data_IF_971157902729
#
_entry.id   IF_971157902729
#
_cell.length_a   1.000
_cell.length_b   1.000
_cell.length_c   1.000
_cell.angle_alpha   90.00
_cell.angle_beta   90.00
_cell.angle_gamma   90.00
#
_symmetry.space_group_name_H-M   'P 1'
#
loop_
_entity.id
_entity.type
_entity.pdbx_description
1 polymer ?
#
# COMPACT_ATOMS: atom_id res chain seq x y z
N UNK A 1 2.29 29.48 -5.79
CA UNK A 1 2.32 28.72 -4.54
C UNK A 1 2.87 27.09 -4.65
N UNK A 2 2.33 26.49 -5.65
CA UNK A 2 2.71 24.96 -5.77
C UNK A 2 4.09 24.79 -6.42
N UNK A 3 4.35 25.67 -7.98
CA UNK A 3 5.46 26.00 -8.60
C UNK A 3 6.53 26.48 -7.41
N UNK A 4 6.39 27.45 -6.81
CA UNK A 4 7.13 28.01 -5.46
C UNK A 4 7.70 27.18 -4.88
N UNK A 5 7.26 26.09 -4.60
CA UNK A 5 7.53 25.07 -3.16
C UNK A 5 8.78 24.22 -3.78
N UNK A 6 7.73 23.64 -5.25
CA UNK A 6 8.78 22.55 -6.20
C UNK A 6 10.15 23.35 -6.57
N UNK A 7 9.88 24.36 -6.86
CA UNK A 7 11.15 24.83 -7.75
C UNK A 7 12.53 25.40 -5.99
N UNK A 8 11.57 25.92 -4.93
CA UNK A 8 12.22 25.58 -3.77
C UNK A 8 12.98 24.25 -3.08
N UNK A 9 12.39 23.76 -3.01
CA UNK A 9 12.53 22.05 -2.99
C UNK A 9 13.35 21.48 -4.19
N UNK A 10 13.38 21.88 -5.57
CA UNK A 10 14.54 21.47 -6.26
C UNK A 10 15.91 22.25 -5.94
N UNK A 11 15.59 23.33 -5.32
CA UNK A 11 16.57 24.22 -5.21
C UNK A 11 17.09 24.07 -3.78
N UNK A 12 16.56 23.03 -2.97
CA UNK A 12 17.16 22.71 -1.63
C UNK A 12 18.39 21.35 -2.17
N UNK A 13 17.28 20.60 -2.69
CA UNK A 13 17.72 19.02 -3.44
C UNK A 13 19.31 19.28 -3.49
N UNK A 14 19.07 20.63 -4.70
CA UNK A 14 20.42 21.08 -5.45
C UNK A 14 21.18 21.85 -4.88
N UNK A 15 21.31 22.15 -3.76
CA UNK A 15 22.12 22.78 -3.00
C UNK A 15 23.16 21.76 -2.10
N UNK A 16 22.18 20.50 -1.80
CA UNK A 16 22.84 19.73 -0.50
C UNK A 16 23.23 19.01 -1.40
N UNK A 17 22.71 18.55 -2.68
CA UNK A 17 23.94 17.63 -3.55
C UNK A 17 25.16 18.53 -4.15
N UNK A 18 24.73 19.48 -4.47
CA UNK A 18 26.49 20.43 -4.89
C UNK A 18 27.23 20.41 -3.33
N UNK A 19 26.76 20.50 -2.21
CA UNK A 19 27.65 20.85 -1.42
C UNK A 19 28.01 19.02 -0.90
N UNK A 20 27.82 17.70 -0.95
CA UNK A 20 28.38 16.55 -1.24
C UNK A 20 28.85 16.13 -2.03
N UNK A 21 28.38 16.72 -2.95
CA UNK A 21 29.37 17.03 -4.41
C UNK A 21 30.74 17.52 -4.68
N UNK A 22 30.97 18.59 -3.97
CA UNK A 22 32.08 19.45 -3.61
C UNK A 22 33.16 18.39 -2.85
N UNK A 23 32.26 18.02 -1.52
CA UNK A 23 33.04 17.10 -0.60
C UNK A 23 33.72 15.66 -1.55
N UNK A 24 33.00 15.20 -2.12
CA UNK A 24 33.40 14.05 -3.23
C UNK A 24 34.77 14.17 -4.05
N UNK A 25 34.27 15.83 -4.80
CA UNK A 25 35.66 16.21 -5.58
C UNK A 25 36.71 16.71 -4.89
N UNK A 26 36.41 16.99 -3.82
CA UNK A 26 37.90 17.16 -3.17
C UNK A 26 38.54 16.03 -2.56
N UNK A 27 37.86 15.00 -2.41
CA UNK A 27 38.41 13.72 -1.54
C UNK A 27 38.95 12.94 -2.66
N UNK A 28 38.26 12.96 -4.18
CA UNK A 28 39.16 12.71 -5.59
C UNK A 28 40.48 13.12 -5.30
N UNK A 29 40.47 14.51 -5.84
CA UNK A 29 41.73 15.07 -5.59
C UNK A 29 42.85 14.95 -4.89
N UNK A 30 42.35 15.19 -3.24
CA UNK A 30 43.07 14.35 -2.31
C UNK A 30 43.80 13.02 -2.87
N UNK A 31 43.34 12.13 -3.08
CA UNK A 31 43.44 11.00 -3.45
C UNK A 31 44.42 10.69 -4.95
N UNK A 32 44.36 11.86 -5.19
CA UNK A 32 45.02 12.22 -6.33
C UNK A 32 44.57 11.26 -7.51
N UNK A 33 43.02 10.98 -7.67
CA UNK A 33 42.61 9.99 -8.51
C UNK A 33 42.09 11.65 -9.48
N UNK A 34 41.86 11.02 -10.72
CA UNK A 34 41.09 11.60 -11.88
C UNK A 34 39.52 11.19 -11.70
N UNK A 35 38.97 10.79 -11.60
CA UNK A 35 37.57 10.04 -11.43
C UNK A 35 37.05 10.20 -10.37
N UNK A 36 35.82 10.37 -10.18
CA UNK A 36 34.94 10.15 -9.08
C UNK A 36 34.41 8.68 -9.14
N UNK A 37 34.53 7.89 -8.54
CA UNK A 37 34.02 6.48 -8.19
C UNK A 37 32.64 6.62 -8.91
N UNK A 38 32.44 5.13 -9.64
CA UNK A 38 30.64 5.03 -9.83
C UNK A 38 29.87 4.79 -8.75
N UNK A 39 30.77 4.60 -7.24
CA UNK A 39 29.82 4.38 -6.07
C UNK A 39 29.31 5.15 -5.35
N UNK A 40 30.23 6.29 -5.72
CA UNK A 40 30.25 7.93 -5.17
C UNK A 40 28.98 8.29 -5.34
N UNK A 41 29.09 8.61 -6.81
CA UNK A 41 28.51 8.78 -8.34
C UNK A 41 26.36 8.20 -7.96
N UNK A 42 26.88 6.52 -7.37
CA UNK A 42 25.62 6.13 -7.39
C UNK A 42 25.10 6.93 -5.88
N UNK A 43 25.80 6.89 -4.96
CA UNK A 43 24.76 7.35 -3.95
C UNK A 43 24.57 8.66 -4.24
N UNK A 44 25.31 9.28 -4.66
CA UNK A 44 24.46 10.70 -5.01
C UNK A 44 22.87 10.84 -5.62
N UNK A 45 23.00 9.95 -6.55
CA UNK A 45 22.00 9.56 -7.73
C UNK A 45 21.12 8.93 -6.43
N UNK A 46 21.37 7.63 -6.25
CA UNK A 46 19.96 6.47 -5.53
C UNK A 46 19.55 7.49 -4.35
N UNK A 47 20.83 7.62 -3.49
CA UNK A 47 20.27 8.26 -2.01
C UNK A 47 19.94 9.52 -1.72
N UNK A 48 20.79 10.51 -2.69
CA UNK A 48 20.47 12.06 -2.00
C UNK A 48 19.40 12.30 -3.68
N UNK A 49 19.59 11.82 -5.19
CA UNK A 49 18.35 12.47 -5.82
C UNK A 49 19.00 13.15 -6.50
N UNK A 50 20.49 13.21 -6.64
CA UNK A 50 21.12 14.44 -7.30
C UNK A 50 21.27 13.62 -8.77
N UNK A 51 20.86 14.78 -10.16
CA UNK A 51 21.02 13.98 -11.17
C UNK A 51 22.44 13.97 -11.42
N UNK A 52 23.11 12.30 -12.39
CA UNK A 52 24.08 12.05 -12.76
C UNK A 52 24.56 13.47 -13.73
N UNK A 53 23.60 13.57 -14.89
CA UNK A 53 24.17 14.82 -15.66
C UNK A 53 24.55 15.85 -14.69
N UNK A 54 24.15 16.42 -13.44
CA UNK A 54 24.78 17.46 -13.36
C UNK A 54 26.15 17.00 -12.21
N UNK A 55 25.88 15.92 -11.34
CA UNK A 55 27.73 15.81 -11.34
C UNK A 55 28.74 15.24 -12.23
N UNK A 56 28.19 15.16 -13.57
CA UNK A 56 29.49 14.81 -14.04
C UNK A 56 29.47 16.10 -14.90
N UNK A 57 28.52 17.34 -15.17
CA UNK A 57 28.83 18.63 -15.31
C UNK A 57 29.50 19.33 -14.31
N UNK A 58 29.00 19.48 -13.22
CA UNK A 58 30.18 19.80 -12.46
C UNK A 58 31.74 19.49 -12.01
N UNK A 59 31.19 17.93 -11.91
CA UNK A 59 33.02 17.48 -11.76
C UNK A 59 34.00 18.03 -12.97
N UNK A 60 33.43 17.94 -13.97
CA UNK A 60 34.28 18.59 -15.00
C UNK A 60 34.43 20.03 -14.88
N UNK A 61 33.80 20.68 -14.78
CA UNK A 61 34.30 22.14 -14.61
C UNK A 61 35.11 22.31 -13.49
N UNK A 62 35.92 21.54 -12.36
CA UNK A 62 36.41 20.85 -11.26
C UNK A 62 37.68 20.50 -11.73
N UNK A 63 38.01 20.26 -13.03
CA UNK A 63 38.50 19.12 -13.15
C UNK A 63 38.80 17.75 -13.22
N UNK A 64 37.54 17.04 -12.47
CA UNK A 64 37.69 15.73 -12.14
C UNK A 64 36.24 15.50 -13.02
N UNK A 65 36.88 13.69 -13.96
CA UNK A 65 35.47 13.04 -14.45
C UNK A 65 34.64 12.49 -13.74
N UNK A 66 33.90 11.63 -14.09
CA UNK A 66 32.89 10.39 -13.25
C UNK A 66 33.19 9.14 -13.91
N UNK A 67 33.63 8.18 -13.17
CA UNK A 67 33.37 6.77 -14.04
C UNK A 67 31.73 6.39 -14.06
N UNK A 68 31.48 7.01 -15.04
CA UNK A 68 29.76 6.74 -15.60
C UNK A 68 29.76 4.83 -15.81
N UNK A 69 30.87 4.45 -16.35
CA UNK A 69 30.56 2.58 -16.64
C UNK A 69 30.34 1.71 -15.30
N UNK A 70 31.21 2.31 -13.73
CA UNK A 70 31.16 1.77 -12.57
C UNK A 70 29.83 2.31 -12.11
N UNK A 71 29.16 3.63 -12.60
CA UNK A 71 27.98 4.16 -11.87
C UNK A 71 27.13 3.73 -12.58
N UNK A 72 27.15 2.96 -14.26
CA UNK A 72 25.92 1.67 -14.50
C UNK A 72 26.06 0.47 -13.73
N UNK A 73 26.96 -0.02 -13.79
CA UNK A 73 27.34 -1.36 -13.29
C UNK A 73 26.21 -1.30 -11.74
N UNK A 74 26.46 -0.03 -10.98
CA UNK A 74 25.67 -0.08 -9.27
C UNK A 74 24.39 -0.15 -9.96
N UNK A 75 23.68 0.73 -10.92
CA UNK A 75 22.39 0.78 -11.55
C UNK A 75 21.70 -0.32 -11.31
N UNK A 76 22.64 -1.35 -12.21
CA UNK A 76 21.98 -2.69 -12.84
C UNK A 76 22.01 -3.79 -11.82
N UNK A 77 23.28 -3.49 -11.16
CA UNK A 77 23.51 -4.15 -9.57
C UNK A 77 22.05 -4.47 -8.51
N UNK A 78 21.39 -3.01 -8.40
CA UNK A 78 20.20 -2.76 -7.77
C UNK A 78 19.33 -3.30 -8.63
N UNK A 79 18.82 -3.02 -10.11
CA UNK A 79 18.26 -3.61 -10.39
C UNK A 79 18.16 -4.75 -10.76
N UNK A 80 19.37 -5.85 -10.44
CA UNK A 80 19.55 -7.24 -10.52
C UNK A 80 18.96 -7.54 -8.88
N UNK A 81 19.77 -6.76 -7.90
CA UNK A 81 19.49 -7.51 -6.74
C UNK A 81 17.66 -7.12 -6.68
N UNK A 82 16.90 -6.43 -7.47
CA UNK A 82 15.47 -6.13 -6.86
C UNK A 82 14.74 -7.58 -8.07
N UNK A 83 15.45 -7.93 -9.54
CA UNK A 83 15.29 -9.27 -9.79
C UNK A 83 15.69 -10.60 -9.35
N UNK A 84 16.60 -10.98 -8.83
CA UNK A 84 17.09 -11.91 -8.20
C UNK A 84 16.51 -12.57 -6.89
N UNK A 85 15.50 -11.24 -5.96
CA UNK A 85 14.97 -11.92 -5.02
C UNK A 85 13.97 -13.01 -5.39
N UNK A 86 13.32 -12.89 -6.47
CA UNK A 86 12.32 -13.81 -6.93
C UNK A 86 12.02 -15.01 -8.23
N UNK A 87 13.22 -15.94 -7.68
CA UNK A 87 12.89 -17.33 -8.37
C UNK A 87 12.00 -18.18 -7.52
N UNK A 88 11.02 -18.24 -8.20
CA UNK A 88 9.56 -18.17 -7.27
C UNK A 88 9.25 -19.58 -8.22
N UNK A 89 9.55 -20.83 -7.74
CA UNK A 89 8.96 -22.33 -8.26
C UNK A 89 7.76 -22.21 -8.42
N UNK A 90 6.96 -22.20 -9.32
CA UNK A 90 5.33 -22.77 -8.96
C UNK A 90 4.41 -23.47 -9.84
N UNK A 91 3.72 -24.63 -9.57
CA UNK A 91 3.50 -25.13 -10.12
C UNK A 91 2.06 -24.70 -10.55
N UNK A 92 1.87 -26.17 -11.46
CA UNK A 92 0.77 -25.42 -12.68
C UNK A 92 -0.89 -25.84 -11.72
N UNK A 93 -2.01 -24.98 -11.89
CA UNK A 93 -3.27 -25.32 -10.55
C UNK A 93 -3.47 -26.86 -11.15
N UNK A 94 -3.79 -27.62 -10.13
CA UNK A 94 -4.67 -28.86 -9.62
C UNK A 94 -6.26 -27.95 -9.54
N UNK A 95 -6.67 -28.27 -10.84
CA UNK A 95 -8.37 -27.78 -10.30
C UNK A 95 -8.88 -29.36 -10.30
N UNK A 96 -9.68 -28.93 -9.06
CA UNK A 96 -10.75 -30.01 -8.73
C UNK A 96 -12.13 -30.09 -8.63
N UNK A 97 -12.59 -28.47 -8.99
CA UNK A 97 -14.34 -28.37 -9.06
C UNK A 97 -13.87 -26.92 -10.25
N UNK A 98 -15.02 -27.21 -11.03
CA UNK A 98 -14.51 -25.96 -12.37
C UNK A 98 -15.74 -24.94 -11.58
N UNK A 99 -14.71 -23.85 -11.51
CA UNK A 99 -15.77 -22.49 -10.86
C UNK A 99 -15.62 -21.27 -12.29
N UNK A 100 -16.48 -20.64 -12.31
CA UNK A 100 -16.63 -20.04 -12.92
C UNK A 100 -15.95 -18.37 -12.11
N UNK A 101 -16.29 -18.30 -11.04
CA UNK A 101 -15.83 -17.13 -9.72
C UNK A 101 -15.89 -17.32 -8.83
N UNK A 102 -15.01 -17.35 -7.79
CA UNK A 102 -15.04 -17.42 -6.78
C UNK A 102 -16.00 -16.41 -5.84
N UNK A 103 -17.03 -16.77 -4.87
CA UNK A 103 -18.08 -15.73 -4.46
C UNK A 103 -17.67 -15.15 -2.93
N UNK A 104 -17.11 -13.62 -3.07
CA UNK A 104 -17.18 -13.44 -1.73
C UNK A 104 -18.31 -13.16 -0.81
N UNK A 105 -17.96 -13.86 0.46
CA UNK A 105 -19.51 -13.62 1.31
C UNK A 105 -18.82 -12.81 2.78
N UNK A 106 -17.70 -12.19 2.34
CA UNK A 106 -17.00 -11.32 3.57
C UNK A 106 -17.29 -10.19 4.36
N UNK A 107 -18.45 -9.49 3.69
CA UNK A 107 -19.17 -8.57 3.96
C UNK A 107 -19.77 -8.58 4.99
N UNK A 108 -21.08 -10.11 4.65
CA UNK A 108 -22.32 -10.34 5.87
C UNK A 108 -21.18 -11.15 6.60
N UNK A 109 -20.50 -12.45 6.76
CA UNK A 109 -20.08 -13.43 7.44
C UNK A 109 -18.38 -13.65 7.44
N UNK A 110 -17.78 -14.04 8.56
CA UNK A 110 -16.85 -13.92 9.03
C UNK A 110 -16.16 -16.04 9.17
N UNK A 111 -17.69 -16.71 8.50
CA UNK A 111 -17.40 -18.17 8.67
C UNK A 111 -18.57 -18.64 7.69
N UNK A 112 -17.82 -19.53 6.55
CA UNK A 112 -18.19 -20.22 5.35
C UNK A 112 -18.12 -21.62 5.23
N UNK A 113 -18.88 -22.38 5.02
CA UNK A 113 -18.82 -23.66 4.28
C UNK A 113 -18.19 -23.57 2.63
N UNK A 114 -16.97 -23.82 2.55
CA UNK A 114 -15.94 -24.04 1.24
C UNK A 114 -15.46 -25.09 0.53
N UNK A 115 -15.91 -25.22 -0.41
CA UNK A 115 -14.68 -26.23 -1.29
C UNK A 115 -13.51 -25.69 -2.47
N UNK A 116 -11.88 -26.22 -1.82
CA UNK A 116 -11.22 -25.84 -2.69
C UNK A 116 -11.32 -26.18 -4.17
N UNK A 117 -11.62 -25.56 -5.10
CA UNK A 117 -11.89 -25.60 -6.52
C UNK A 117 -10.64 -25.64 -7.00
N UNK A 118 -9.58 -24.85 -6.71
CA UNK A 118 -8.14 -25.42 -7.25
C UNK A 118 -6.87 -25.04 -6.18
N UNK A 119 -5.80 -25.81 -6.31
CA UNK A 119 -4.98 -25.43 -5.58
C UNK A 119 -3.08 -25.38 -6.48
N UNK A 120 -2.34 -25.11 -5.83
CA UNK A 120 -1.17 -24.79 -6.48
C UNK A 120 -0.35 -25.20 -5.12
N UNK A 121 1.34 -25.70 -5.85
CA UNK A 121 2.21 -25.61 -4.69
C UNK A 121 3.07 -24.23 -5.70
N UNK A 122 3.79 -23.90 -4.11
CA UNK A 122 4.68 -22.49 -4.63
C UNK A 122 5.92 -22.21 -3.81
N UNK A 123 6.98 -22.62 -3.99
CA UNK A 123 8.11 -22.97 -3.64
C UNK A 123 8.96 -21.01 -4.10
N UNK A 124 9.15 -20.70 -2.75
CA UNK A 124 9.69 -19.29 -2.70
C UNK A 124 10.98 -19.46 -1.83
N UNK A 125 11.99 -18.91 -1.97
CA UNK A 125 13.24 -18.47 -0.95
C UNK A 125 13.26 -20.09 0.29
N UNK A 126 13.19 -20.88 -0.77
CA UNK A 126 13.35 -22.56 0.19
C UNK A 126 12.00 -22.64 1.15
N UNK A 127 11.29 -22.12 1.44
CA UNK A 127 9.61 -22.07 1.53
C UNK A 127 8.75 -22.66 0.66
N UNK A 128 8.30 -23.54 0.97
CA UNK A 128 6.71 -24.08 0.04
C UNK A 128 6.00 -23.67 1.24
N UNK A 129 5.03 -23.57 -0.01
CA UNK A 129 3.11 -22.80 0.67
C UNK A 129 2.72 -23.63 -0.70
N UNK A 130 0.89 -23.24 -0.34
CA UNK A 130 0.46 -23.85 -0.79
C UNK A 130 -0.51 -22.42 -1.14
N UNK A 131 -1.48 -22.39 -2.74
CA UNK A 131 -1.93 -21.47 -2.82
C UNK A 131 -3.16 -22.11 -3.24
N UNK A 132 -4.77 -22.05 -2.42
CA UNK A 132 -5.58 -22.52 -2.30
C UNK A 132 -6.68 -21.88 -3.02
N UNK A 133 -7.68 -21.16 -4.08
CA UNK A 133 -8.71 -21.43 -4.41
C UNK A 133 -9.99 -21.69 -4.04
N UNK A 134 -10.93 -21.01 -3.65
CA UNK A 134 -12.25 -21.59 -3.03
C UNK A 134 -13.50 -21.03 -4.09
N UNK A 135 -14.45 -22.23 -4.01
CA UNK A 135 -16.01 -21.55 -4.80
C UNK A 135 -16.51 -20.57 -4.50
N UNK A 136 -16.20 -20.30 -2.63
CA UNK A 136 -16.69 -19.17 -2.04
C UNK A 136 -15.65 -18.62 -1.08
N UNK A 137 -15.85 -17.86 -0.41
CA UNK A 137 -15.13 -17.33 0.75
C UNK A 137 -15.24 -16.30 1.64
N UNK A 138 -15.20 -16.00 3.29
CA UNK A 138 -15.24 -14.80 3.78
C UNK A 138 -14.13 -14.18 3.80
N UNK A 139 -12.97 -14.69 3.70
CA UNK A 139 -11.78 -14.33 3.44
C UNK A 139 -11.70 -12.62 2.32
N UNK A 140 -11.19 -11.50 2.80
CA UNK A 140 -11.30 -10.63 2.21
C UNK A 140 -10.08 -10.77 1.92
N UNK A 141 -9.32 -10.57 -0.11
CA UNK A 141 -8.21 -10.24 -0.32
C UNK A 141 -7.50 -9.03 -0.39
N UNK A 142 -6.41 -8.83 -0.37
CA UNK A 142 -5.91 -7.93 -0.22
C UNK A 142 -5.98 -6.52 -1.61
N UNK A 143 -6.80 -5.61 -1.26
CA UNK A 143 -7.16 -4.44 -1.91
C UNK A 143 -7.88 -2.91 -1.92
N UNK A 144 -7.27 -2.30 -2.84
CA UNK A 144 -7.58 -0.70 -1.75
C UNK A 144 -6.73 -0.60 -0.74
N UNK A 145 -5.57 -0.75 -1.12
CA UNK A 145 -4.09 -0.72 0.44
C UNK A 145 -4.46 -1.51 2.37
N UNK A 146 -5.83 -2.12 2.10
CA UNK A 146 -6.06 -2.71 3.14
C UNK A 146 -5.53 -4.44 2.73
N UNK A 147 -4.90 -5.04 3.78
CA UNK A 147 -4.22 -6.59 3.94
C UNK A 147 -5.48 -7.49 3.67
N UNK A 148 -5.17 -8.51 3.34
CA UNK A 148 -6.41 -9.47 3.19
C UNK A 148 -6.09 -10.11 4.36
N UNK A 149 -6.71 -11.00 4.92
CA UNK A 149 -7.38 -11.92 6.32
C UNK A 149 -6.51 -13.07 6.13
N UNK A 150 -6.34 -12.77 7.39
CA UNK A 150 -5.66 -14.25 8.16
C UNK A 150 -6.88 -15.66 9.22
N UNK A 151 -7.02 -16.37 9.37
CA UNK A 151 -7.67 -17.03 9.83
C UNK A 151 -7.56 -18.97 9.62
N UNK A 152 -7.90 -19.70 9.60
CA UNK A 152 -7.91 -20.94 9.11
C UNK A 152 -8.91 -21.87 8.08
N UNK A 153 -9.00 -22.48 7.40
CA UNK A 153 -9.90 -23.91 7.18
C UNK A 153 -9.81 -24.91 7.83
N UNK A 154 -10.96 -25.38 8.15
CA UNK A 154 -11.42 -26.46 9.17
C UNK A 154 -12.51 -27.71 8.73
N UNK A 155 -11.32 -29.29 9.11
CA UNK A 155 -12.57 -30.34 8.67
C UNK A 155 -13.00 -31.06 9.89
N UNK A 156 -13.72 -32.27 9.66
CA UNK A 156 -13.59 -33.28 10.81
C UNK A 156 -12.17 -33.81 11.64
N UNK A 157 -10.81 -33.48 10.55
CA UNK A 157 -10.02 -34.58 10.70
C UNK A 157 -8.65 -33.39 10.85
N UNK A 158 -8.79 -32.32 10.82
CA UNK A 158 -7.48 -31.30 10.62
C UNK A 158 -8.09 -29.81 10.03
N UNK A 159 -7.58 -29.09 11.06
CA UNK A 159 -7.29 -27.14 11.05
C UNK A 159 -5.95 -26.80 10.28
N UNK A 160 -6.36 -26.15 9.58
CA UNK A 160 -5.24 -25.14 8.69
C UNK A 160 -5.05 -24.20 8.24
N UNK A 161 -4.16 -23.24 8.99
CA UNK A 161 -3.51 -22.33 8.92
C UNK A 161 -3.68 -21.74 7.83
N UNK A 162 -4.54 -20.55 7.80
CA UNK A 162 -4.69 -19.43 6.14
C UNK A 162 -3.61 -18.16 6.73
N UNK A 163 -2.60 -18.11 5.90
CA UNK A 163 -1.23 -17.00 6.82
C UNK A 163 -1.71 -15.92 6.26
N UNK A 164 -2.18 -16.01 4.70
CA UNK A 164 -2.26 -14.81 4.18
C UNK A 164 -3.58 -14.91 2.91
N UNK A 165 -3.99 -13.52 3.03
CA UNK A 165 -5.22 -14.10 1.72
C UNK A 165 -4.24 -12.72 0.76
N UNK A 166 -4.77 -13.30 -1.03
CA UNK A 166 -4.12 -12.23 -1.48
C UNK A 166 -5.28 -12.09 -2.76
N UNK A 167 -5.63 -11.22 -3.65
CA UNK A 167 -6.32 -10.72 -4.38
C UNK A 167 -5.39 -10.52 -5.69
N UNK A 168 -5.16 -11.67 -6.61
CA UNK A 168 -4.32 -11.51 -7.77
C UNK A 168 -5.97 -11.57 -9.26
N UNK A 169 -5.61 -10.98 -10.02
CA UNK A 169 -6.64 -11.05 -11.72
C UNK A 169 -7.56 -11.66 -11.43
N UNK A 170 -8.17 -10.72 -10.22
CA UNK A 170 -9.46 -11.34 -9.40
C UNK A 170 -10.14 -12.47 -8.60
N UNK A 171 -9.20 -12.86 -8.79
CA UNK A 171 -8.90 -14.63 -7.96
C UNK A 171 -8.42 -14.01 -6.39
N UNK A 172 -9.27 -14.76 -5.33
CA UNK A 172 -8.74 -14.57 -3.98
C UNK A 172 -7.76 -16.28 -3.68
N UNK A 173 -7.17 -15.68 -3.70
CA UNK A 173 -5.91 -16.53 -3.17
C UNK A 173 -5.39 -17.26 -1.21
N UNK A 174 -5.86 -17.73 -1.00
CA UNK A 174 -5.59 -18.58 0.86
C UNK A 174 -4.43 -18.94 0.34
N UNK A 175 -3.49 -18.52 1.34
CA UNK A 175 -1.78 -18.91 1.11
C UNK A 175 -1.91 -20.12 2.18
N UNK A 176 -1.05 -21.19 2.58
CA UNK A 176 -1.25 -22.06 3.68
C UNK A 176 -0.04 -22.86 3.50
N UNK A 177 0.80 -23.21 4.52
CA UNK A 177 1.92 -23.91 4.82
C UNK A 177 1.86 -25.17 4.57
N UNK A 178 0.89 -25.76 4.30
CA UNK A 178 0.12 -27.29 4.19
C UNK A 178 -1.07 -27.49 3.20
N UNK A 179 -0.94 -28.19 2.37
CA UNK A 179 -2.25 -28.88 1.70
C UNK A 179 -2.70 -29.74 2.52
N UNK A 180 -4.16 -29.70 2.49
CA UNK A 180 -5.05 -30.43 3.06
C UNK A 180 -4.84 -32.15 2.88
N UNK A 181 -5.00 -33.22 3.66
CA UNK A 181 -5.01 -34.51 3.44
C UNK A 181 -5.74 -34.86 2.30
N UNK A 182 -7.25 -34.05 2.38
CA UNK A 182 -7.96 -34.58 1.13
C UNK A 182 -8.59 -33.16 0.67
N UNK A 183 -7.90 -32.71 -0.58
CA UNK A 183 -7.97 -31.40 -0.84
C UNK A 183 -9.42 -31.10 -1.20
N UNK A 184 -10.45 -32.08 -1.69
CA UNK A 184 -11.61 -32.80 -2.64
C UNK A 184 -12.86 -32.72 -1.49
N UNK A 185 -12.38 -32.47 0.31
CA UNK A 185 -13.06 -32.15 0.90
C UNK A 185 -13.86 -30.74 0.98
N UNK A 186 -15.27 -30.78 1.90
CA UNK A 186 -15.66 -29.65 2.24
C UNK A 186 -14.81 -29.02 3.82
N UNK A 187 -14.80 -27.88 4.03
CA UNK A 187 -13.79 -27.30 4.89
C UNK A 187 -15.24 -25.93 5.24
N UNK A 188 -15.09 -25.91 7.16
CA UNK A 188 -15.28 -24.59 7.35
C UNK A 188 -14.16 -23.18 7.09
N UNK A 189 -14.58 -22.51 6.46
CA UNK A 189 -13.46 -21.10 6.31
C UNK A 189 -13.69 -20.24 7.79
N UNK A 190 -13.10 -19.60 8.74
CA UNK A 190 -12.67 -18.97 9.48
C UNK A 190 -12.09 -17.84 9.25
N UNK A 191 -12.47 -16.89 9.43
CA UNK A 191 -11.44 -16.01 9.57
C UNK A 191 -11.17 -15.18 10.72
N UNK A 192 -9.86 -15.01 10.93
CA UNK A 192 -10.01 -13.79 12.55
C UNK A 192 -10.54 -12.59 12.58
N UNK A 193 -11.43 -12.95 13.78
CA UNK A 193 -12.69 -11.60 13.78
C UNK A 193 -11.73 -10.51 14.28
N UNK A 194 -10.65 -10.56 15.63
CA UNK A 194 -9.72 -9.61 15.91
C UNK A 194 -9.13 -8.85 15.00
N UNK A 195 -8.64 -9.40 13.90
CA UNK A 195 -7.61 -8.88 13.43
C UNK A 195 -8.45 -8.44 12.02
N UNK A 196 -9.81 -8.74 11.85
CA UNK A 196 -10.63 -8.07 10.57
C UNK A 196 -11.03 -7.47 11.35
N UNK A 197 -11.67 -7.28 12.63
CA UNK A 197 -12.39 -6.08 13.21
C UNK A 197 -11.28 -4.60 13.27
N UNK A 198 -10.16 -5.07 13.29
CA UNK A 198 -8.76 -4.05 13.45
C UNK A 198 -8.59 -3.54 11.92
N UNK A 199 -8.49 -4.27 11.45
CA UNK A 199 -7.83 -3.93 9.78
C UNK A 199 -9.04 -2.78 9.78
N UNK A 200 -10.44 -3.16 9.92
CA UNK A 200 -11.77 -2.52 9.45
C UNK A 200 -11.61 -1.44 10.40
N UNK A 201 -11.31 -1.20 11.25
CA UNK A 201 -11.32 0.10 12.26
C UNK A 201 -10.41 1.04 10.84
N UNK A 202 -9.35 0.40 10.78
CA UNK A 202 -8.25 1.38 10.64
C UNK A 202 -8.59 1.82 9.38
N UNK A 203 -8.96 1.02 8.34
CA UNK A 203 -9.54 1.39 6.78
C UNK A 203 -10.59 2.31 6.99
N UNK A 204 -11.71 1.86 7.65
CA UNK A 204 -12.57 3.26 8.55
C UNK A 204 -11.93 5.09 8.68
N UNK A 205 -11.00 4.38 9.72
CA UNK A 205 -10.00 5.91 10.02
C UNK A 205 -9.25 6.25 9.08
N UNK A 206 -8.92 5.79 7.75
CA UNK A 206 -8.30 6.28 6.86
C UNK A 206 -9.23 7.30 6.09
N UNK A 207 -10.79 6.74 6.35
CA UNK A 207 -11.63 7.39 5.27
C UNK A 207 -12.07 8.80 6.17
N UNK A 208 -11.84 8.74 7.29
CA UNK A 208 -12.24 9.52 8.11
C UNK A 208 -11.20 10.93 8.21
N UNK A 209 -9.71 10.17 8.13
CA UNK A 209 -8.63 11.18 7.99
C UNK A 209 -8.29 11.75 6.90
N UNK A 210 -8.90 10.98 5.73
CA UNK A 210 -8.56 11.77 4.69
C UNK A 210 -10.06 13.01 3.96
N UNK A 211 -10.97 12.61 4.91
CA UNK A 211 -11.72 13.60 4.89
C UNK A 211 -11.52 14.70 5.26
N UNK A 212 -10.82 14.76 6.73
CA UNK A 212 -10.53 15.82 7.61
C UNK A 212 -9.10 16.78 6.79
N UNK A 213 -8.44 15.69 6.29
CA UNK A 213 -7.10 16.51 5.35
C UNK A 213 -7.67 17.05 4.56
N UNK A 214 -8.52 17.04 3.54
CA UNK A 214 -9.36 18.07 2.98
C UNK A 214 -9.67 18.94 3.54
N UNK A 215 -10.41 19.22 4.38
CA UNK A 215 -11.10 20.18 5.04
C UNK A 215 -9.76 21.05 5.65
N UNK A 216 -9.10 20.79 6.24
CA UNK A 216 -7.95 21.38 6.70
C UNK A 216 -6.77 22.23 5.25
N UNK A 217 -6.40 21.28 4.64
CA UNK A 217 -5.53 21.47 3.96
C UNK A 217 -6.19 21.84 2.43
N UNK A 218 -7.39 21.61 2.35
CA UNK A 218 -8.33 22.10 0.81
C UNK A 218 -8.21 20.96 -0.46
N UNK A 219 -8.97 20.94 -1.03
CA UNK A 219 -9.43 19.85 -1.91
C UNK A 219 -8.27 19.37 -2.52
N UNK A 220 -7.21 20.04 -2.88
CA UNK A 220 -6.25 19.23 -3.99
C UNK A 220 -5.25 18.24 -3.03
N UNK A 221 -5.71 17.40 -1.98
CA UNK A 221 -5.19 16.43 -0.84
C UNK A 221 -6.07 15.13 -1.77
N UNK A 222 -5.44 14.45 -2.46
CA UNK A 222 -5.77 13.48 -3.16
C UNK A 222 -4.93 11.92 -2.75
N UNK A 223 -5.66 10.74 -2.35
CA UNK A 223 -4.66 9.70 -1.77
C UNK A 223 -3.79 9.68 -3.94
N UNK A 224 -2.56 8.70 -2.79
CA UNK A 224 -1.14 8.37 -3.79
C UNK A 224 -0.57 6.90 -3.47
N UNK A 225 -1.40 6.65 -2.08
CA UNK A 225 -1.10 5.86 -1.78
C UNK A 225 -1.67 4.97 -0.07
N UNK A 226 -2.22 3.77 -0.04
CA UNK A 226 -2.51 3.36 1.29
C UNK A 226 -2.07 2.36 1.87
N UNK A 227 -1.66 1.66 2.96
CA UNK A 227 -1.91 0.82 3.48
C UNK A 227 -2.26 0.46 4.81
N UNK A 228 -3.33 -0.35 5.07
CA UNK A 228 -4.25 -1.18 5.99
C UNK A 228 -3.75 -1.52 6.89
N UNK A 229 -3.45 -2.37 7.80
CA UNK A 229 -3.04 -3.43 8.90
C UNK A 229 -3.64 -3.26 9.92
N UNK A 230 -4.32 -4.75 10.54
CA UNK A 230 -4.93 -4.69 11.92
C UNK A 230 -4.31 -3.76 12.94
N UNK A 231 -2.82 -3.95 13.07
CA UNK A 231 -1.75 -3.09 13.73
C UNK A 231 -1.73 -1.59 13.24
N UNK A 232 -1.43 -0.81 12.15
CA UNK A 232 -1.76 0.49 11.45
C UNK A 232 -1.77 1.29 10.03
N UNK A 233 -2.21 2.23 10.35
CA UNK A 233 -2.59 2.81 8.77
C UNK A 233 -1.54 3.42 8.52
N UNK A 234 -1.47 3.71 6.94
CA UNK A 234 -0.16 4.30 6.42
C UNK A 234 -0.71 5.29 4.90
N UNK A 235 -1.16 5.99 4.98
CA UNK A 235 -1.77 7.12 4.19
C UNK A 235 -0.44 8.24 3.30
N UNK A 236 -0.50 7.99 1.98
CA UNK A 236 0.19 9.07 1.13
C UNK A 236 -0.76 9.84 0.61
N UNK A 237 -0.74 11.05 0.46
CA UNK A 237 -1.35 12.16 0.07
C UNK A 237 -0.99 13.60 -0.95
N UNK A 238 -1.41 13.95 -1.98
CA UNK A 238 -0.77 14.75 -2.52
C UNK A 238 -0.91 16.20 -1.77
N UNK A 239 0.33 16.52 -1.40
CA UNK A 239 0.16 17.83 -0.38
C UNK A 239 1.90 18.60 -0.91
N UNK A 240 1.68 20.08 -1.26
CA UNK A 240 3.31 20.53 -1.78
C UNK A 240 4.21 21.16 -0.37
N UNK A 241 3.90 20.91 0.94
CA UNK A 241 4.39 21.60 1.53
C UNK A 241 4.31 20.60 3.24
N UNK A 242 5.46 20.83 4.19
CA UNK A 242 4.82 20.17 5.44
C UNK A 242 3.92 21.29 6.22
N UNK A 243 2.77 19.80 6.07
CA UNK A 243 1.45 19.97 7.53
C UNK A 243 2.37 20.24 8.67
N UNK A 244 2.00 21.47 9.40
CA UNK A 244 1.87 22.01 10.45
C UNK A 244 1.82 21.55 12.15
N UNK A 245 2.27 21.09 12.65
CA UNK A 245 1.43 20.64 14.23
C UNK A 245 0.40 21.03 14.37
N UNK A 246 0.23 22.11 14.03
CA UNK A 246 -1.24 22.48 14.17
C UNK A 246 -2.48 21.95 13.59
N UNK A 247 -2.65 21.95 12.05
CA UNK A 247 -2.90 21.38 11.11
C UNK A 247 -2.84 19.55 11.47
N UNK A 248 -1.86 19.04 11.51
CA UNK A 248 -2.29 17.62 12.26
C UNK A 248 -2.75 17.30 13.66
N UNK A 249 -2.72 18.81 14.42
CA UNK A 249 -3.77 18.18 15.66
C UNK A 249 -4.95 18.53 15.45
N UNK A 250 -5.58 19.72 14.44
CA UNK A 250 -6.85 20.07 13.98
C UNK A 250 -7.26 18.63 12.88
N UNK A 251 -6.60 17.57 11.98
CA UNK A 251 -7.04 16.82 11.49
C UNK A 251 -7.27 15.64 12.35
N UNK A 252 -6.85 15.42 13.67
CA UNK A 252 -6.48 14.12 14.61
C UNK A 252 -8.00 14.96 15.70
N UNK A 253 -8.05 16.17 15.29
CA UNK A 253 -9.38 16.21 16.52
C UNK A 253 -11.23 15.87 15.87
N UNK A 254 -10.42 16.13 14.07
CA UNK A 254 -12.09 15.88 12.95
C UNK A 254 -12.45 14.97 13.25
N UNK A 255 -10.82 14.08 13.18
CA UNK A 255 -11.11 12.37 13.18
C UNK A 255 -11.93 11.62 14.50
N UNK A 256 -11.60 12.06 15.76
CA UNK A 256 -11.83 11.65 16.67
C UNK A 256 -13.18 12.16 17.18
N UNK A 257 -14.07 13.49 16.62
CA UNK A 257 -14.99 14.58 16.27
C UNK A 257 -16.03 13.35 15.81
N UNK A 258 -15.74 12.89 14.65
CA UNK A 258 -16.22 11.69 13.55
C UNK A 258 -16.27 10.24 14.44
N UNK A 259 -15.42 9.92 15.02
CA UNK A 259 -15.16 8.70 16.28
C UNK A 259 -16.13 8.79 17.29
N UNK A 260 -16.33 10.01 17.76
CA UNK A 260 -17.18 10.18 19.15
C UNK A 260 -18.65 10.24 18.66
N UNK A 261 -19.01 11.01 16.88
CA UNK A 261 -20.17 10.92 16.62
C UNK A 261 -21.42 9.77 16.61
N UNK A 262 -20.32 8.62 16.25
CA UNK A 262 -20.67 7.41 15.92
C UNK A 262 -21.98 6.80 14.93
N UNK A 263 -20.95 7.97 13.69
CA UNK A 263 -21.60 7.80 12.25
C UNK A 263 -21.68 6.11 12.09
N UNK A 264 -22.71 5.63 11.84
CA UNK A 264 -23.00 4.23 11.04
C UNK A 264 -22.49 4.23 9.50
N UNK A 265 -22.30 2.97 9.22
CA UNK A 265 -21.94 2.64 7.99
C UNK A 265 -23.57 2.78 6.92
N UNK A 266 -23.57 3.81 6.29
CA UNK A 266 -24.41 3.55 4.96
C UNK A 266 -23.79 3.05 3.64
N UNK A 267 -23.58 2.09 3.48
CA UNK A 267 -23.26 1.29 2.23
C UNK A 267 -24.32 1.07 1.37
N UNK A 268 -23.94 1.35 -0.26
CA UNK A 268 -24.21 1.28 -1.54
C UNK A 268 -23.63 0.43 -2.38
N UNK A 269 -23.95 -0.97 -1.92
CA UNK A 269 -23.32 -1.89 -2.61
C UNK A 269 -23.07 -2.14 -4.66
N UNK A 270 -24.06 -1.44 -4.67
CA UNK A 270 -24.61 -1.67 -6.25
C UNK A 270 -24.94 -0.67 -6.81
N UNK A 271 -24.28 0.36 -6.88
CA UNK A 271 -24.94 1.77 -7.55
C UNK A 271 -24.58 2.00 -8.59
N UNK A 272 -24.71 2.60 -9.42
CA UNK A 272 -24.18 3.77 -10.75
C UNK A 272 -23.16 4.76 -10.14
N UNK A 273 -22.17 4.75 -11.28
CA UNK A 273 -20.92 6.14 -10.90
C UNK A 273 -22.27 7.53 -10.90
N UNK A 274 -22.93 7.43 -11.32
CA UNK A 274 -23.90 9.02 -11.33
C UNK A 274 -24.45 9.03 -10.06
N UNK A 275 -25.32 7.93 -9.86
CA UNK A 275 -25.33 7.80 -8.08
C UNK A 275 -24.65 8.35 -7.13
N UNK A 276 -23.13 7.34 -7.47
CA UNK A 276 -22.52 7.98 -6.28
C UNK A 276 -21.80 9.47 -6.38
N UNK A 277 -21.38 9.56 -7.47
CA UNK A 277 -21.41 11.63 -8.18
C UNK A 277 -22.13 12.03 -7.22
N UNK A 278 -23.70 11.92 -7.52
CA UNK A 278 -24.95 12.64 -6.94
C UNK A 278 -25.03 12.59 -5.11
N UNK A 279 -24.32 11.56 -4.54
CA UNK A 279 -23.89 11.35 -3.56
C UNK A 279 -22.88 11.92 -2.56
N UNK A 280 -21.98 12.34 -3.84
CA UNK A 280 -20.91 13.62 -3.00
C UNK A 280 -19.64 12.28 -3.23
N UNK A 281 -19.63 10.73 -3.81
CA UNK A 281 -18.74 10.06 -3.55
C UNK A 281 -17.33 10.09 -4.36
N UNK A 282 -16.42 10.27 -3.49
CA UNK A 282 -14.47 10.39 -3.87
C UNK A 282 -14.72 9.46 -4.42
N UNK A 283 -14.04 9.03 -5.97
CA UNK A 283 -12.94 8.22 -6.33
C UNK A 283 -11.52 8.58 -6.45
N UNK A 284 -11.16 7.52 -5.70
CA UNK A 284 -9.49 7.64 -5.69
C UNK A 284 -8.59 7.40 -6.80
N UNK A 285 -7.97 8.23 -7.24
CA UNK A 285 -7.30 8.36 -8.08
C UNK A 285 -6.40 6.95 -8.22
N UNK A 286 -6.47 6.39 -9.46
CA UNK A 286 -5.42 5.46 -10.10
C UNK A 286 -6.19 4.06 -10.32
N UNK A 287 -7.74 4.08 -9.40
CA UNK A 287 -8.36 2.77 -9.59
C UNK A 287 -9.18 2.47 -10.32
N UNK A 288 -9.26 1.31 -11.14
CA UNK A 288 -10.35 1.22 -11.84
C UNK A 288 -11.63 0.58 -11.80
N UNK A 289 -12.27 1.42 -12.24
CA UNK A 289 -14.20 1.07 -11.77
C UNK A 289 -14.76 0.51 -12.41
N UNK A 290 -15.56 -1.06 -12.45
CA UNK A 290 -16.80 -1.69 -12.89
C UNK A 290 -17.65 -0.40 -13.16
N UNK A 291 -18.70 -0.80 -14.05
CA UNK A 291 -20.03 -0.14 -14.43
C UNK A 291 -20.96 0.37 -12.98
N UNK A 292 -20.81 -0.82 -11.99
CA UNK A 292 -21.17 -1.23 -10.57
C UNK A 292 -20.33 -0.58 -9.75
N UNK A 293 -20.64 0.12 -8.69
CA UNK A 293 -19.07 0.54 -7.57
C UNK A 293 -19.82 0.12 -6.26
N UNK A 294 -19.36 -0.31 -5.24
CA UNK A 294 -19.64 0.16 -3.90
C UNK A 294 -19.52 1.69 -3.34
N UNK A 295 -20.30 2.14 -2.68
CA UNK A 295 -20.07 3.53 -2.34
C UNK A 295 -20.21 3.25 -0.53
N UNK A 296 -19.48 3.96 0.36
CA UNK A 296 -19.58 3.44 1.59
C UNK A 296 -19.85 5.26 2.33
N UNK A 297 -20.42 5.45 3.05
CA UNK A 297 -20.56 6.86 4.04
C UNK A 297 -20.52 6.66 5.51
N UNK A 298 -19.62 7.24 5.85
CA UNK A 298 -20.02 7.93 7.78
C UNK A 298 -19.72 9.58 7.61
N UNK A 299 -20.48 10.13 7.86
CA UNK A 299 -21.15 11.14 7.90
C UNK A 299 -20.60 11.98 6.77
N UNK A 300 -19.88 13.01 7.03
CA UNK A 300 -19.50 13.58 5.53
C UNK A 300 -18.36 12.87 5.06
N UNK A 301 -17.80 12.08 5.14
CA UNK A 301 -16.80 11.22 4.53
C UNK A 301 -17.35 10.23 3.33
N UNK A 302 -17.27 10.44 1.79
CA UNK A 302 -18.35 9.44 1.34
C UNK A 302 -17.26 8.60 -0.03
N UNK A 303 -17.18 7.77 -0.25
CA UNK A 303 -15.91 7.49 -0.76
C UNK A 303 -16.47 5.99 -2.16
N UNK A 304 -15.84 5.98 -3.36
CA UNK A 304 -16.17 4.45 -3.73
C UNK A 304 -15.02 3.41 -2.92
N UNK A 305 -15.44 2.31 -2.24
CA UNK A 305 -14.64 1.41 -1.41
C UNK A 305 -14.63 0.12 -1.19
N UNK A 306 -13.91 -0.85 -1.81
CA UNK A 306 -14.52 -2.13 -1.48
C UNK A 306 -13.74 -2.95 -0.80
N UNK A 307 -13.34 -2.51 0.43
CA UNK A 307 -12.50 -2.54 1.84
C UNK A 307 -13.85 -2.91 2.42
N UNK A 308 -13.07 -3.74 3.60
CA UNK A 308 -13.76 -4.15 4.87
C UNK A 308 -14.18 -2.99 5.59
N UNK A 309 -15.58 -2.56 6.44
CA UNK A 309 -15.33 -1.35 7.58
C UNK A 309 -16.06 -1.84 8.86
N UNK A 310 -15.89 -0.88 9.05
CA UNK A 310 -16.40 -1.07 10.80
C UNK A 310 -18.29 -0.52 10.68
N UNK A 311 -19.12 -1.09 11.35
CA UNK A 311 -20.47 -1.00 11.33
C UNK A 311 -20.80 0.62 11.80
N UNK A 312 -19.47 1.28 12.86
CA UNK A 312 -20.43 2.48 13.25
C UNK A 312 -18.49 2.88 13.72
N UNK A 313 -18.81 4.14 13.46
CA UNK A 313 -17.28 5.26 13.98
C UNK A 313 -16.73 5.31 15.25
N UNK A 314 -17.95 5.16 16.17
CA UNK A 314 -17.34 4.38 17.61
C UNK A 314 -16.65 3.82 17.90
N UNK A 315 -16.53 2.63 17.02
CA UNK A 315 -15.68 1.13 17.28
C UNK A 315 -14.13 1.25 16.78
N UNK A 316 -14.09 2.29 16.34
CA UNK A 316 -12.83 2.68 16.12
C UNK A 316 -11.79 3.00 17.62
N UNK A 317 -12.72 3.27 18.41
CA UNK A 317 -12.00 3.77 19.89
C UNK A 317 -11.42 5.28 19.98
N UNK A 318 -9.98 5.47 19.59
CA UNK A 318 -9.46 6.41 19.35
C UNK A 318 -8.33 6.43 18.01
N UNK A 319 -8.23 7.88 17.28
CA UNK A 319 -7.28 7.94 16.08
C UNK A 319 -6.21 8.28 16.91
N UNK A 320 -4.86 8.55 16.30
CA UNK A 320 -3.96 8.75 16.28
C UNK A 320 -2.72 9.44 15.26
N UNK A 321 -1.93 10.37 14.57
CA UNK A 321 -1.42 10.62 14.11
C UNK A 321 0.21 10.19 14.82
N UNK A 322 0.67 9.05 14.29
CA UNK A 322 2.33 9.07 14.88
C UNK A 322 3.04 9.80 14.53
N UNK A 323 3.62 9.73 13.04
CA UNK A 323 4.16 10.40 12.51
C UNK A 323 3.65 11.20 10.78
N UNK A 324 4.40 11.90 10.71
CA UNK A 324 4.23 12.99 9.60
C UNK A 324 5.87 12.77 8.66
N UNK A 325 5.93 12.57 7.28
CA UNK A 325 7.09 12.43 6.55
C UNK A 325 6.42 13.06 4.93
N UNK A 326 7.83 13.59 4.47
CA UNK A 326 7.96 13.77 2.66
C UNK A 326 8.74 12.19 2.54
N UNK A 327 7.33 11.81 1.17
CA UNK A 327 7.97 10.90 0.74
C UNK A 327 8.83 11.14 -0.84
N UNK A 328 8.14 11.96 -1.76
CA UNK A 328 8.63 12.22 -3.08
C UNK A 328 8.25 13.92 -2.94
N UNK A 329 8.74 14.66 -4.04
CA UNK A 329 8.36 16.13 -4.54
C UNK A 329 6.38 16.00 -4.36
N UNK A 330 6.03 16.69 -3.79
CA UNK A 330 4.70 17.03 -3.68
C UNK A 330 3.82 15.72 -3.49
N UNK A 331 4.68 14.97 -2.41
CA UNK A 331 3.55 13.61 -1.44
C UNK A 331 4.05 13.36 -0.08
N UNK A 332 2.77 13.21 0.53
CA UNK A 332 3.55 13.50 2.05
C UNK A 332 2.59 12.35 2.48
N UNK A 333 3.61 11.63 3.63
CA UNK A 333 2.59 10.29 4.46
C UNK A 333 2.40 10.98 5.95
N UNK A 334 1.01 10.21 5.94
CA UNK A 334 0.80 10.05 7.49
C UNK A 334 0.43 8.37 7.86
N UNK A 335 1.37 8.06 9.15
CA UNK A 335 1.11 6.91 9.94
C UNK A 335 0.25 7.52 10.85
N UNK A 336 -0.87 6.37 11.53
CA UNK A 336 -1.46 6.15 12.62
C UNK A 336 -1.61 4.91 13.28
#
# INVERSE_FOLDING_TARGET
KVIEEEEASFLRTLATGINLLDGVIERTKKEGKELISGKDAFELYDTFGFPIDLTELIAREQGVGVDLPAFEQELEAQKARSRNAAAVDTDDWVELIPIKESIFTGYETLTERVRIARYRRVTSKGKTTFQLVFDRTPFYGNSGGQIGDIGYIESANERIPVVATEKENGLIIHITEQLPENPAAEFEAVVDPEKRQAAANNHTATHLMHAALRKVLGNHVEQKGSLVTPEVLRFDFSHFQKVTPEQLREVEVLVNRAVRADYPLEEKRDATKEEAAAAGAMMLFGEKYGDRVRMVRFGDSVELCGGTHTRSTGTIGFFKILSESAISAGVRRIEA
#
